data_IF_906045564805
#
_entry.id   IF_906045564805
#
_cell.length_a   1.000
_cell.length_b   1.000
_cell.length_c   1.000
_cell.angle_alpha   90.00
_cell.angle_beta   90.00
_cell.angle_gamma   90.00
#
_symmetry.space_group_name_H-M   'P 1'
#
loop_
_entity.id
_entity.type
_entity.pdbx_description
1 polymer ?
#
# COMPACT_ATOMS: atom_id res chain seq x y z
N UNK A 1 -10.07 -0.09 -19.94
CA UNK A 1 -11.08 0.50 -18.92
C UNK A 1 -10.84 0.08 -17.69
N UNK A 2 -9.99 -0.67 -16.72
CA UNK A 2 -9.78 -1.27 -15.63
C UNK A 2 -8.60 0.07 -15.35
N UNK A 3 -7.39 0.31 -16.20
CA UNK A 3 -6.24 0.95 -15.89
C UNK A 3 -6.75 2.78 -15.92
N UNK A 4 -7.41 2.87 -16.65
CA UNK A 4 -8.39 4.70 -16.67
C UNK A 4 -8.58 4.70 -15.39
N UNK A 5 -10.03 3.87 -14.75
CA UNK A 5 -9.95 3.96 -13.53
C UNK A 5 -9.24 4.07 -12.73
N UNK A 6 -7.91 3.22 -12.65
CA UNK A 6 -7.13 3.58 -11.21
C UNK A 6 -6.50 4.76 -11.68
N UNK A 7 -6.41 4.85 -12.88
CA UNK A 7 -5.53 6.69 -13.13
C UNK A 7 -6.31 7.85 -12.82
N UNK A 8 -7.56 7.60 -12.79
CA UNK A 8 -8.85 8.35 -11.65
C UNK A 8 -8.50 8.69 -10.59
N UNK A 9 -8.14 7.42 -9.50
CA UNK A 9 -8.25 7.33 -8.70
C UNK A 9 -6.62 8.18 -7.98
N UNK A 10 -5.96 7.95 -8.76
CA UNK A 10 -4.38 8.86 -8.31
C UNK A 10 -4.76 10.63 -8.74
N UNK A 11 -5.69 10.44 -9.90
CA UNK A 11 -5.54 12.04 -10.47
C UNK A 11 -6.05 12.64 -9.13
N UNK A 12 -7.09 11.43 -8.76
CA UNK A 12 -8.26 12.68 -7.05
C UNK A 12 -7.08 13.03 -6.16
N UNK A 13 -5.97 12.15 -6.08
CA UNK A 13 -5.02 11.93 -4.65
C UNK A 13 -4.65 13.76 -5.31
N UNK A 14 -4.37 14.01 -6.19
CA UNK A 14 -3.70 15.52 -6.54
C UNK A 14 -4.80 16.93 -6.44
N UNK A 15 -6.01 16.63 -6.31
CA UNK A 15 -6.23 17.64 -5.74
C UNK A 15 -6.52 17.69 -4.11
N UNK A 16 -6.38 16.83 -3.42
CA UNK A 16 -6.16 17.15 -1.54
C UNK A 16 -5.04 17.76 -1.25
N UNK A 17 -4.84 18.73 -1.02
CA UNK A 17 -3.69 19.58 -0.03
C UNK A 17 -4.48 19.99 1.39
N UNK A 18 -4.46 19.22 2.47
CA UNK A 18 -4.94 19.50 3.86
C UNK A 18 -4.02 18.57 5.22
N UNK A 19 -3.98 18.41 6.13
CA UNK A 19 -2.86 18.65 6.67
C UNK A 19 -3.40 17.08 7.98
N UNK A 20 -5.07 16.81 7.55
CA UNK A 20 -5.54 15.36 7.65
C UNK A 20 -5.73 14.75 6.69
N UNK A 21 -4.87 14.77 5.67
CA UNK A 21 -4.70 14.05 4.77
C UNK A 21 -3.53 13.79 4.34
N UNK A 22 -3.10 11.97 4.09
CA UNK A 22 -1.81 11.95 3.89
C UNK A 22 -1.33 12.31 2.30
N UNK A 23 -0.33 12.92 2.79
CA UNK A 23 0.78 14.12 1.57
C UNK A 23 0.43 13.07 0.24
N UNK A 24 0.19 12.77 -1.17
CA UNK A 24 0.50 12.63 -2.34
C UNK A 24 1.82 13.01 -2.71
N UNK A 25 3.21 12.49 -3.27
CA UNK A 25 4.05 13.04 -3.97
C UNK A 25 4.04 12.98 -5.90
N UNK A 26 4.06 11.43 -5.79
CA UNK A 26 4.19 11.18 -7.02
C UNK A 26 3.73 9.64 -7.48
N UNK A 27 3.33 9.26 -8.37
CA UNK A 27 2.86 8.21 -9.31
C UNK A 27 3.06 7.69 -10.55
N UNK A 28 3.76 6.56 -10.78
CA UNK A 28 4.34 5.83 -12.21
C UNK A 28 4.04 4.51 -12.27
N UNK A 29 3.81 4.45 -14.00
CA UNK A 29 3.81 2.84 -14.61
C UNK A 29 5.17 2.18 -14.78
N UNK A 30 5.31 1.02 -13.86
CA UNK A 30 6.45 0.19 -14.61
C UNK A 30 6.05 -1.24 -15.00
N UNK A 31 6.33 -1.61 -16.43
CA UNK A 31 6.00 -2.79 -16.85
C UNK A 31 8.11 -3.55 -16.95
N UNK A 32 8.14 -4.55 -15.69
CA UNK A 32 9.03 -4.95 -15.67
C UNK A 32 9.58 -5.64 -16.83
N UNK A 33 11.11 -6.34 -17.07
CA UNK A 33 11.48 -6.86 -17.63
C UNK A 33 11.16 -8.15 -17.66
N UNK A 34 10.91 -9.59 -18.87
CA UNK A 34 10.66 -10.87 -18.22
C UNK A 34 11.45 -11.14 -17.68
N UNK A 35 10.65 -12.41 -16.52
CA UNK A 35 12.06 -12.89 -15.42
C UNK A 35 12.66 -11.89 -14.45
N UNK A 36 12.39 -10.71 -14.51
CA UNK A 36 12.81 -9.63 -13.93
C UNK A 36 12.46 -9.71 -12.11
N UNK A 37 10.84 -10.15 -12.23
CA UNK A 37 10.55 -10.55 -10.72
C UNK A 37 10.59 -11.74 -10.24
N UNK A 38 10.90 -13.17 -11.06
CA UNK A 38 11.23 -13.88 -10.57
C UNK A 38 12.26 -14.42 -10.01
N UNK A 39 13.20 -13.49 -10.54
CA UNK A 39 14.86 -13.36 -10.02
C UNK A 39 14.62 -12.53 -8.53
N UNK A 40 14.19 -11.66 -7.94
CA UNK A 40 13.95 -10.81 -7.20
C UNK A 40 13.76 -11.92 -6.07
N UNK A 41 14.21 -12.84 -5.36
CA UNK A 41 14.39 -13.65 -4.42
C UNK A 41 13.67 -14.42 -4.13
N UNK A 42 13.10 -15.68 -4.92
CA UNK A 42 12.19 -16.75 -4.91
C UNK A 42 11.97 -16.80 -3.06
N UNK A 43 12.97 -17.18 -2.95
CA UNK A 43 11.82 -17.18 -0.72
C UNK A 43 11.32 -15.96 -0.71
N UNK A 44 11.56 -14.60 -0.73
CA UNK A 44 11.26 -13.44 -0.03
C UNK A 44 9.79 -13.01 -0.74
N UNK A 45 9.19 -13.62 -2.24
CA UNK A 45 8.25 -13.40 -2.96
C UNK A 45 7.68 -14.52 -2.55
N UNK A 46 7.34 -15.91 -2.10
CA UNK A 46 6.94 -16.80 -1.88
C UNK A 46 5.97 -16.66 -0.99
N UNK A 47 7.07 -15.84 0.34
CA UNK A 47 6.87 -15.55 1.59
C UNK A 47 6.16 -14.53 2.17
N UNK A 48 6.07 -12.96 0.98
CA UNK A 48 5.35 -12.49 1.10
C UNK A 48 4.19 -12.49 0.38
N UNK A 49 3.72 -13.07 -1.18
CA UNK A 49 2.52 -13.67 -1.62
C UNK A 49 1.92 -14.57 -0.64
N UNK A 50 2.27 -15.62 0.11
CA UNK A 50 1.46 -17.00 0.90
C UNK A 50 1.23 -16.09 1.96
N UNK A 51 1.81 -15.10 2.64
CA UNK A 51 1.41 -14.50 3.79
C UNK A 51 0.10 -13.83 3.73
N UNK A 52 0.47 -12.95 2.32
CA UNK A 52 -0.91 -12.01 1.89
C UNK A 52 -2.16 -12.69 1.58
N UNK A 53 -1.60 -14.01 0.66
CA UNK A 53 -2.63 -14.73 -0.05
C UNK A 53 -3.38 -15.43 1.39
N UNK A 54 -2.57 -15.76 2.40
CA UNK A 54 -3.62 -16.57 3.69
C UNK A 54 -4.60 -15.42 4.46
N UNK A 55 -3.64 -14.00 4.44
CA UNK A 55 -4.72 -13.27 5.50
C UNK A 55 -5.87 -12.38 4.39
N UNK A 56 -5.63 -12.66 3.01
CA UNK A 56 -6.83 -12.08 2.24
C UNK A 56 -7.43 -12.72 1.15
N UNK A 57 -7.41 -14.24 1.32
CA UNK A 57 -7.59 -15.23 0.36
C UNK A 57 -7.56 -14.50 -0.93
N UNK A 58 -6.75 -13.98 -1.02
CA UNK A 58 -6.32 -13.93 -2.33
C UNK A 58 -5.96 -14.57 -3.28
N UNK A 59 -6.00 -14.98 -4.30
CA UNK A 59 -5.60 -16.02 -5.62
C UNK A 59 -4.78 -15.24 -6.24
N UNK A 60 -3.56 -14.41 -6.15
CA UNK A 60 -2.59 -13.83 -6.56
C UNK A 60 -1.20 -14.12 -7.92
N UNK A 61 -1.90 -14.83 -9.10
CA UNK A 61 -0.84 -15.11 -9.82
C UNK A 61 -0.09 -13.73 -10.57
N UNK A 62 1.09 -13.74 -10.72
CA UNK A 62 1.60 -12.87 -11.62
C UNK A 62 1.61 -13.54 -13.46
N UNK A 63 1.51 -12.46 -13.94
CA UNK A 63 1.97 -12.71 -15.11
C UNK A 63 3.20 -12.13 -15.67
N UNK A 64 4.06 -12.65 -16.57
CA UNK A 64 5.26 -11.81 -16.99
C UNK A 64 4.71 -10.47 -17.42
N UNK A 65 3.73 -10.44 -17.59
CA UNK A 65 3.63 -9.41 -18.88
C UNK A 65 3.01 -8.09 -17.83
N UNK A 66 3.15 -8.20 -16.21
CA UNK A 66 2.61 -7.78 -15.45
C UNK A 66 3.02 -5.75 -15.28
N UNK A 67 1.85 -5.01 -15.31
CA UNK A 67 2.29 -4.21 -14.96
C UNK A 67 1.51 -3.13 -13.65
N UNK A 68 2.69 -2.56 -13.38
CA UNK A 68 2.86 -2.13 -11.95
C UNK A 68 2.17 -0.41 -11.74
N UNK A 69 1.48 -0.01 -11.37
CA UNK A 69 1.18 1.21 -10.83
C UNK A 69 1.96 1.79 -9.19
N UNK A 70 2.93 2.84 -9.21
CA UNK A 70 3.63 2.79 -7.57
C UNK A 70 2.93 4.19 -7.53
N UNK A 71 2.91 4.49 -6.54
CA UNK A 71 2.23 5.33 -5.79
C UNK A 71 2.60 5.90 -4.44
N UNK A 72 3.44 7.06 -4.46
CA UNK A 72 4.46 7.73 -3.76
C UNK A 72 3.31 8.59 -2.55
N UNK A 73 3.59 8.39 -1.34
CA UNK A 73 3.04 8.82 -0.46
C UNK A 73 3.87 9.42 1.14
N UNK A 74 3.41 10.37 1.54
CA UNK A 74 4.16 10.48 2.78
C UNK A 74 4.32 9.23 3.86
N UNK A 75 4.91 8.71 4.09
CA UNK A 75 5.51 8.05 5.22
C UNK A 75 4.49 8.40 6.80
N UNK A 76 3.63 8.17 7.23
CA UNK A 76 3.13 7.92 8.90
C UNK A 76 4.16 7.11 9.24
N UNK A 77 3.76 7.77 11.04
CA UNK A 77 4.40 7.23 12.05
C UNK A 77 3.94 5.43 12.56
N UNK A 78 2.45 5.82 12.23
CA UNK A 78 1.54 4.58 12.95
C UNK A 78 0.54 4.58 12.30
N UNK A 79 -0.54 3.66 12.28
CA UNK A 79 -1.70 3.63 11.72
C UNK A 79 -2.42 3.62 13.32
N UNK A 80 -3.93 4.04 13.05
CA UNK A 80 -4.89 3.73 14.10
C UNK A 80 -5.05 2.17 14.75
N UNK A 81 -5.05 1.47 13.75
CA UNK A 81 -5.05 0.09 14.98
C UNK A 81 -4.38 -0.19 15.68
N UNK A 82 -2.49 -0.16 15.20
CA UNK A 82 -1.45 0.14 15.76
C UNK A 82 -1.74 0.95 17.17
N UNK A 83 -2.46 1.75 17.08
CA UNK A 83 -2.26 3.03 18.41
C UNK A 83 -3.59 2.67 19.39
N UNK A 84 -4.62 2.07 18.76
CA UNK A 84 -5.83 1.22 19.21
C UNK A 84 -5.32 0.22 20.49
N UNK A 85 -4.20 -0.79 19.68
CA UNK A 85 -3.72 -2.00 19.70
C UNK A 85 -2.48 -1.88 21.52
N UNK A 86 -2.53 -0.66 21.27
CA UNK A 86 -1.59 -0.28 22.21
C UNK A 86 -2.19 0.55 23.65
N UNK A 87 -3.62 0.72 23.39
CA UNK A 87 -4.36 1.87 24.41
C UNK A 87 -5.17 0.90 25.06
N UNK A 88 -4.96 0.13 24.46
CA UNK A 88 -6.30 -1.11 25.30
C UNK A 88 -7.20 -0.68 26.67
N UNK A 89 -6.24 0.26 27.66
CA UNK A 89 -6.81 0.46 28.60
C UNK A 89 -6.94 2.04 28.50
N UNK A 90 -8.60 2.70 28.56
CA UNK A 90 -8.63 3.86 28.69
C UNK A 90 -7.79 4.61 29.90
N UNK A 91 -6.72 5.71 29.28
CA UNK A 91 -6.16 6.54 30.85
C UNK A 91 -6.71 7.63 30.50
N UNK A 92 -7.36 7.33 31.59
CA UNK A 92 -8.31 9.07 31.81
C UNK A 92 -7.12 10.21 32.07
N UNK A 93 -5.92 10.04 32.74
CA UNK A 93 -4.89 11.26 32.96
C UNK A 93 -4.02 11.68 31.74
N UNK A 94 -4.11 10.89 30.48
CA UNK A 94 -3.66 11.28 29.35
C UNK A 94 -4.92 12.25 28.54
N UNK A 95 -5.94 11.89 29.07
CA UNK A 95 -7.37 12.51 27.69
C UNK A 95 -7.75 14.34 28.15
N UNK A 96 -6.79 14.61 29.72
CA UNK A 96 -7.37 16.14 30.05
C UNK A 96 -6.16 17.71 29.69
N UNK A 97 -5.46 16.96 28.05
CA UNK A 97 -4.87 18.27 27.93
C UNK A 97 -5.71 18.50 27.05
#
# INVERSE_FOLDING_TARGET
QDIDKKLREVQALLAFDHEGIVKFEDAWVEKPPPGWQLHSNEHVRIMCIWKMKKLMQLQFTYRDDSVFLYIRMELCKSSLDVWLSNNKHRNMDRMKD
#
